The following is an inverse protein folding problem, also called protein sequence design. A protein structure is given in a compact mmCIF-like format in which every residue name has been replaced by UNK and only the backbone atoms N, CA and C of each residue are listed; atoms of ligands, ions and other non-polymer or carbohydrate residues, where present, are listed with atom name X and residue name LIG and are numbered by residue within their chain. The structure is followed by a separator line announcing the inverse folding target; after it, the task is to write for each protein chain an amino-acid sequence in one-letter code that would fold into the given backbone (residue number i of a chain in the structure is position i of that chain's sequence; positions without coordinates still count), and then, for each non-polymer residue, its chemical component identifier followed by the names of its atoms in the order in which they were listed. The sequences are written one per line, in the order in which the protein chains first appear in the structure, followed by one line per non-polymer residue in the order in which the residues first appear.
data_IF_403785221627
#
_entry.id   IF_403785221627
#
_cell.length_a   1.000
_cell.length_b   1.000
_cell.length_c   1.000
_cell.angle_alpha   90.00
_cell.angle_beta   90.00
_cell.angle_gamma   90.00
#
_symmetry.space_group_name_H-M   'P 1'
#
loop_
_entity.id
_entity.type
_entity.pdbx_description
1 polymer ?
#
# COMPACT_ATOMS: atom_id res chain seq x y z
N UNK A 1 6.04 11.81 22.16
CA UNK A 1 4.39 11.72 22.39
C UNK A 1 4.15 12.90 23.56
N UNK A 2 3.09 13.76 22.33
CA UNK A 2 2.73 14.82 23.50
C UNK A 2 1.34 15.18 24.27
N UNK A 3 1.15 13.67 24.15
CA UNK A 3 0.13 13.83 25.53
C UNK A 3 -1.27 12.79 24.88
N UNK A 4 -2.27 12.38 26.09
CA UNK A 4 -2.45 11.26 26.19
C UNK A 4 -4.42 11.72 25.46
N UNK A 5 -4.21 11.21 24.10
CA UNK A 5 -6.10 11.50 24.08
C UNK A 5 -6.83 10.78 25.02
N UNK A 6 -7.65 11.94 25.71
CA UNK A 6 -8.96 10.96 27.10
C UNK A 6 -10.42 11.34 26.17
N UNK A 7 -10.27 12.19 25.53
CA UNK A 7 -11.72 11.75 24.60
C UNK A 7 -11.48 12.69 22.98
N UNK A 8 -12.78 12.47 22.35
CA UNK A 8 -13.36 13.33 21.49
C UNK A 8 -13.96 13.51 20.53
N UNK A 9 -14.25 14.63 20.33
CA UNK A 9 -15.38 14.46 19.06
C UNK A 9 -15.28 14.48 18.34
N UNK A 10 -15.86 13.23 17.25
CA UNK A 10 -16.24 13.07 15.94
C UNK A 10 -17.72 13.61 15.76
N UNK A 11 -17.33 14.36 14.12
CA UNK A 11 -18.64 14.04 12.99
C UNK A 11 -18.63 13.14 12.41
N UNK A 12 -19.73 13.13 12.76
CA UNK A 12 -20.91 11.81 11.97
C UNK A 12 -21.30 12.43 10.35
N UNK A 13 -21.22 11.35 9.42
CA UNK A 13 -21.83 11.13 7.96
C UNK A 13 -22.28 10.54 7.84
N UNK A 14 -23.85 10.90 6.84
CA UNK A 14 -24.97 9.62 6.76
C UNK A 14 -23.48 8.53 6.08
N UNK A 15 -24.53 7.63 6.03
CA UNK A 15 -23.68 5.82 5.73
C UNK A 15 -24.36 5.97 4.49
N UNK A 16 -22.75 5.80 3.40
CA UNK A 16 -23.23 5.73 2.21
C UNK A 16 -24.01 4.37 1.97
N UNK A 17 -25.03 4.89 0.64
CA UNK A 17 -25.92 3.87 -0.24
C UNK A 17 -25.57 2.73 -0.73
N UNK A 18 -23.55 2.66 -1.06
CA UNK A 18 -23.22 1.94 -1.94
C UNK A 18 -21.53 2.19 -1.15
N UNK A 19 -20.56 1.10 -1.38
CA UNK A 19 -19.54 0.65 -1.38
C UNK A 19 -18.82 -0.27 -1.98
N UNK A 20 -18.36 0.35 -2.93
CA UNK A 20 -17.51 -0.99 -4.45
C UNK A 20 -16.01 -0.90 -3.40
N UNK A 21 -15.46 -2.43 -3.84
CA UNK A 21 -13.97 -2.20 -3.28
C UNK A 21 -13.00 -2.95 -4.52
N UNK A 22 -12.24 -2.38 -5.11
CA UNK A 22 -11.23 -3.15 -6.22
C UNK A 22 -10.18 -3.03 -5.76
N UNK A 23 -9.60 -4.28 -6.33
CA UNK A 23 -8.17 -4.45 -6.51
C UNK A 23 -7.52 -4.94 -7.94
N UNK A 24 -6.43 -3.67 -7.70
CA UNK A 24 -6.01 -3.99 -9.41
C UNK A 24 -4.59 -3.88 -9.34
N UNK A 25 -4.05 -4.57 -10.21
CA UNK A 25 -2.46 -4.62 -10.82
C UNK A 25 -2.15 -3.48 -11.54
N UNK A 26 -0.90 -2.77 -11.11
CA UNK A 26 -0.30 -1.66 -11.49
C UNK A 26 1.25 -1.99 -12.26
N UNK A 27 1.27 -1.57 -13.25
CA UNK A 27 2.74 -2.13 -13.69
C UNK A 27 4.19 -1.24 -12.82
N UNK A 28 3.62 0.21 -12.05
CA UNK A 28 4.83 0.93 -11.32
C UNK A 28 4.13 1.43 -10.10
N UNK A 29 5.37 1.94 -9.52
CA UNK A 29 4.36 2.82 -8.91
C UNK A 29 3.84 3.86 -9.19
N UNK A 30 5.06 4.29 -10.04
CA UNK A 30 4.40 5.98 -11.01
C UNK A 30 2.61 5.83 -11.51
N UNK A 31 2.76 4.06 -11.95
CA UNK A 31 1.50 3.86 -12.87
C UNK A 31 0.29 4.05 -11.31
N UNK A 32 0.66 4.12 -10.31
CA UNK A 32 -0.14 3.73 -8.63
C UNK A 32 -0.66 5.24 -8.93
N UNK A 33 0.36 6.12 -8.46
CA UNK A 33 0.54 7.60 -8.52
C UNK A 33 -0.86 7.90 -9.53
N UNK A 34 -0.33 7.60 -10.71
CA UNK A 34 -1.22 8.32 -11.64
C UNK A 34 -2.72 7.63 -11.44
N UNK A 35 -2.94 6.54 -11.43
CA UNK A 35 -4.39 5.86 -11.16
C UNK A 35 -4.94 6.62 -9.97
N UNK A 36 -4.36 6.81 -8.85
CA UNK A 36 -4.68 7.55 -7.64
C UNK A 36 -5.43 9.35 -8.29
N UNK A 37 -4.74 9.81 -9.44
CA UNK A 37 -5.16 10.64 -9.83
C UNK A 37 -6.52 10.71 -10.50
N UNK A 38 -6.48 9.47 -11.17
CA UNK A 38 -7.87 9.11 -11.55
C UNK A 38 -8.90 8.50 -10.91
N UNK A 39 -8.51 8.59 -10.02
CA UNK A 39 -9.84 8.30 -9.25
C UNK A 39 -10.11 9.38 -8.70
N UNK A 40 -9.29 10.08 -8.08
CA UNK A 40 -9.52 11.67 -7.32
C UNK A 40 -10.72 12.39 -8.58
N UNK A 41 -10.42 12.19 -9.62
CA UNK A 41 -11.14 12.92 -11.15
C UNK A 41 -12.38 11.74 -11.34
N UNK A 42 -12.81 10.56 -11.28
CA UNK A 42 -13.54 9.96 -11.46
C UNK A 42 -14.89 9.44 -10.19
N UNK A 43 -13.69 9.70 -8.68
CA UNK A 43 -14.67 9.08 -7.96
C UNK A 43 -14.58 10.49 -6.76
N UNK A 44 -14.22 11.32 -7.04
CA UNK A 44 -13.71 12.70 -6.18
C UNK A 44 -14.33 12.35 -4.87
N UNK A 45 -14.94 12.95 -3.82
CA UNK A 45 -14.82 12.32 -2.34
C UNK A 45 -15.46 10.87 -1.93
N UNK A 46 -16.29 10.43 -3.29
CA UNK A 46 -16.38 9.04 -2.91
C UNK A 46 -14.94 7.79 -2.59
N UNK A 47 -13.84 8.13 -3.25
CA UNK A 47 -12.94 7.75 -2.84
C UNK A 47 -12.10 7.76 -1.67
N UNK A 48 -12.70 6.63 -0.94
CA UNK A 48 -12.63 6.26 0.75
C UNK A 48 -11.20 5.65 1.07
N UNK A 49 -10.60 5.03 0.15
CA UNK A 49 -9.45 4.40 0.76
C UNK A 49 -8.48 4.01 -0.96
N UNK A 50 -6.98 3.81 -0.75
CA UNK A 50 -6.39 3.86 -1.37
C UNK A 50 -4.94 3.27 -0.92
N UNK A 51 -4.82 2.03 -1.10
CA UNK A 51 -3.52 1.24 -0.86
C UNK A 51 -2.69 0.86 -1.49
N UNK A 52 -1.35 0.54 -1.70
CA UNK A 52 -0.48 0.33 -2.79
C UNK A 52 0.15 -1.03 -1.91
N UNK A 53 0.45 -1.57 -2.78
CA UNK A 53 1.48 -2.71 -2.29
C UNK A 53 1.94 -3.36 -2.76
N UNK A 54 3.52 -3.90 -2.58
CA UNK A 54 4.70 -4.02 -3.38
C UNK A 54 4.50 -5.34 -3.41
N UNK A 55 5.05 -6.31 -4.63
CA UNK A 55 5.01 -7.82 -4.74
C UNK A 55 5.38 -8.30 -3.60
N UNK A 56 6.53 -8.37 -3.07
CA UNK A 56 7.01 -9.02 -2.10
C UNK A 56 5.85 -9.24 -0.72
N UNK A 57 5.90 -7.57 -0.37
CA UNK A 57 4.18 -7.82 0.73
C UNK A 57 3.57 -8.80 0.28
N UNK A 58 2.81 -8.51 -0.85
CA UNK A 58 1.66 -9.74 -1.24
C UNK A 58 1.99 -11.62 -1.11
N UNK A 59 3.40 -11.30 -1.66
CA UNK A 59 4.20 -12.39 -1.70
C UNK A 59 3.98 -13.39 -0.04
N UNK A 60 4.78 -12.73 0.70
CA UNK A 60 4.51 -13.06 2.72
C UNK A 60 2.96 -13.34 2.44
N UNK A 61 2.03 -12.69 2.51
CA UNK A 61 0.31 -13.10 2.50
C UNK A 61 -0.20 -14.70 1.81
N UNK A 62 0.59 -14.13 0.68
CA UNK A 62 0.40 -15.68 -0.18
C UNK A 62 1.09 -16.98 0.44
N UNK A 63 2.16 -16.59 1.26
CA UNK A 63 3.20 -17.47 2.11
C UNK A 63 2.66 -18.01 3.37
N UNK A 64 2.47 -17.06 3.85
CA UNK A 64 1.77 -16.80 5.53
C UNK A 64 0.38 -17.40 5.61
N UNK A 65 -0.24 -17.16 5.00
CA UNK A 65 -2.14 -17.28 4.91
C UNK A 65 -2.41 -17.87 3.32
N UNK A 66 -2.27 -19.43 2.99
CA UNK A 66 -2.20 -19.58 1.99
C UNK A 66 -4.18 -19.92 1.94
N UNK A 67 -4.81 -19.40 2.84
CA UNK A 67 -6.54 -20.05 2.93
C UNK A 67 -6.85 -17.77 1.74
N UNK A 68 -5.74 -17.62 2.07
CA UNK A 68 -5.79 -15.84 1.32
C UNK A 68 -5.95 -16.32 -0.49
N UNK A 69 -6.69 -15.52 -1.34
CA UNK A 69 -6.22 -15.73 -2.68
C UNK A 69 -5.80 -14.30 -2.65
N UNK A 70 -4.70 -13.92 -3.32
CA UNK A 70 -4.11 -12.76 -3.34
C UNK A 70 -4.12 -12.67 -4.89
N UNK A 71 -4.82 -11.83 -5.63
CA UNK A 71 -4.57 -11.77 -6.84
C UNK A 71 -3.52 -11.21 -7.46
N UNK A 72 -3.59 -11.64 -8.63
CA UNK A 72 -2.23 -10.73 -9.18
C UNK A 72 -0.71 -10.58 -8.98
N UNK A 73 -0.66 -11.22 -7.43
CA UNK A 73 0.56 -11.17 -7.28
C UNK A 73 1.97 -11.87 -7.83
N UNK A 74 1.88 -12.77 -8.56
CA UNK A 74 2.93 -13.37 -9.35
C UNK A 74 3.22 -12.27 -10.53
N UNK A 75 1.89 -11.84 -10.87
CA UNK A 75 2.53 -11.24 -12.47
C UNK A 75 2.56 -9.80 -12.30
N UNK A 76 1.91 -9.31 -11.35
CA UNK A 76 2.27 -7.60 -11.50
C UNK A 76 3.23 -7.38 -10.11
N UNK A 77 4.15 -6.15 -10.14
CA UNK A 77 5.06 -5.27 -9.35
C UNK A 77 4.46 -4.71 -8.15
N UNK A 78 3.46 -4.50 -8.74
CA UNK A 78 2.50 -3.51 -7.50
C UNK A 78 0.88 -4.11 -7.91
N UNK A 79 0.33 -3.75 -6.61
CA UNK A 79 -1.02 -4.00 -6.59
C UNK A 79 -1.68 -2.78 -5.72
N UNK A 80 -2.72 -2.33 -5.80
CA UNK A 80 -3.52 -1.41 -5.35
C UNK A 80 -5.16 -1.81 -4.83
N UNK A 81 -5.52 -1.50 -3.99
CA UNK A 81 -6.98 -1.67 -3.36
C UNK A 81 -7.13 -0.32 -2.87
N UNK A 82 -8.90 -0.33 -3.81
CA UNK A 82 -9.21 1.21 -3.68
C UNK A 82 -10.54 0.72 -3.48
N UNK A 83 -11.08 2.21 -2.50
CA UNK A 83 -13.02 1.83 -2.29
C UNK A 83 -13.51 3.19 -2.87
N UNK A 84 -14.49 2.82 -3.24
CA UNK A 84 -15.92 4.06 -3.74
C UNK A 84 -16.64 3.82 -2.85
N UNK A 85 -16.98 4.67 -1.95
CA UNK A 85 -18.11 5.24 -1.21
C UNK A 85 -19.29 5.67 -1.72
N UNK A 86 -20.26 5.57 -1.91
CA UNK A 86 -21.32 6.30 -3.23
C UNK A 86 -22.78 6.68 -2.49
N UNK A 87 -23.41 7.78 -2.03
CA UNK A 87 -24.27 8.45 -1.55
C UNK A 87 -25.47 8.48 -2.61
N UNK A 88 -25.21 8.16 -3.63
CA UNK A 88 -26.81 8.22 -4.51
C UNK A 88 -27.66 6.49 -4.58
N UNK A 89 -26.75 6.28 -5.29
CA UNK A 89 -27.22 4.41 -5.33
C UNK A 89 -25.86 3.96 -5.36
N UNK A 90 -26.47 2.31 -5.57
CA UNK A 90 -25.08 1.16 -6.38
C UNK A 90 -24.63 1.50 -7.70
N UNK A 91 -26.00 1.82 -8.87
CA UNK A 91 -26.11 1.64 -10.02
C UNK A 91 -24.88 2.93 -10.53
N UNK A 92 -24.94 3.95 -9.56
CA UNK A 92 -24.11 5.46 -9.76
C UNK A 92 -22.86 5.11 -9.53
N UNK A 93 -21.96 4.09 -8.47
CA UNK A 93 -21.42 3.99 -7.37
C UNK A 93 -20.40 2.93 -8.90
N UNK A 94 -21.07 1.94 -9.47
CA UNK A 94 -20.35 1.14 -10.15
C UNK A 94 -20.23 1.72 -11.39
N UNK A 95 -20.85 2.65 -12.49
CA UNK A 95 -20.43 3.25 -13.09
C UNK A 95 -19.51 4.38 -12.98
N UNK A 96 -19.59 4.51 -11.98
CA UNK A 96 -18.31 5.58 -12.11
C UNK A 96 -17.32 4.62 -12.18
N UNK A 97 -17.16 3.65 -11.10
CA UNK A 97 -15.62 2.87 -10.52
C UNK A 97 -15.83 1.82 -12.35
N UNK A 98 -16.55 1.25 -12.93
CA UNK A 98 -16.66 1.15 -14.12
C UNK A 98 -15.43 2.17 -15.24
N UNK A 99 -16.13 3.13 -15.25
CA UNK A 99 -15.34 4.12 -15.86
C UNK A 99 -14.10 4.75 -15.48
N UNK A 100 -13.70 4.41 -14.13
CA UNK A 100 -12.32 4.66 -13.64
C UNK A 100 -11.61 3.75 -14.21
N UNK A 101 -11.89 2.38 -13.81
CA UNK A 101 -11.22 1.20 -14.36
C UNK A 101 -11.02 1.23 -16.07
N UNK A 102 -11.74 1.72 -16.71
CA UNK A 102 -11.83 1.60 -18.07
C UNK A 102 -10.90 2.45 -18.44
N UNK A 103 -10.46 3.89 -17.91
CA UNK A 103 -9.77 4.62 -18.28
C UNK A 103 -8.24 4.43 -18.10
N UNK A 104 -8.13 3.65 -16.64
CA UNK A 104 -6.73 3.45 -16.30
C UNK A 104 -6.20 1.76 -16.61
N UNK A 105 -7.46 1.25 -17.54
CA UNK A 105 -6.59 0.57 -18.52
C UNK A 105 -6.52 0.89 -19.24
N UNK A 106 -6.87 1.51 -20.50
CA UNK A 106 -6.66 2.43 -21.66
C UNK A 106 -5.58 2.89 -21.59
N UNK A 107 -5.29 3.94 -20.38
CA UNK A 107 -4.03 4.08 -20.44
C UNK A 107 -2.87 3.94 -19.74
N UNK A 108 -3.05 2.53 -19.69
CA UNK A 108 -1.63 1.58 -19.39
C UNK A 108 -1.20 1.36 -18.06
N UNK A 109 -2.08 2.06 -17.08
CA UNK A 109 -2.13 2.27 -16.00
C UNK A 109 -2.67 1.07 -14.60
N UNK A 110 -3.20 0.47 -15.18
CA UNK A 110 -3.60 -1.02 -14.67
C UNK A 110 -3.63 -1.97 -15.96
N UNK A 111 -3.00 -3.02 -15.41
CA UNK A 111 -2.98 -4.50 -16.42
C UNK A 111 -4.44 -5.40 -15.92
N UNK A 112 -4.74 -5.48 -14.89
CA UNK A 112 -5.57 -6.33 -14.86
C UNK A 112 -6.37 -5.75 -13.16
N UNK A 113 -7.71 -6.09 -13.07
CA UNK A 113 -8.78 -5.60 -12.33
C UNK A 113 -9.97 -6.72 -11.83
N UNK A 114 -9.85 -7.12 -10.46
CA UNK A 114 -11.27 -7.38 -9.74
C UNK A 114 -11.88 -6.77 -9.57
N UNK A 115 -13.21 -6.67 -9.37
CA UNK A 115 -14.30 -5.90 -8.42
C UNK A 115 -14.96 -6.33 -7.73
N UNK A 116 -14.64 -6.69 -6.51
CA UNK A 116 -15.67 -7.23 -5.09
C UNK A 116 -17.33 -7.18 -6.06
N UNK A 117 -18.06 -8.32 -6.27
CA UNK A 117 -19.58 -8.32 -6.02
C UNK A 117 -20.33 -8.47 -5.02
N UNK A 118 -19.61 -8.60 -3.85
CA UNK A 118 -20.25 -8.83 -2.40
C UNK A 118 -19.41 -8.76 -1.45
N UNK A 119 -20.03 -7.63 -0.14
CA UNK A 119 -19.33 -7.42 0.90
C UNK A 119 -18.41 -8.43 1.51
N UNK A 120 -18.72 -10.03 1.74
CA UNK A 120 -17.66 -10.69 2.02
C UNK A 120 -16.12 -10.21 1.17
N UNK A 121 -16.91 -10.33 -0.51
CA UNK A 121 -15.31 -10.40 -1.32
C UNK A 121 -14.66 -9.22 -1.11
N UNK A 122 -15.15 -7.63 -1.06
CA UNK A 122 -14.80 -6.90 -0.51
C UNK A 122 -13.97 -6.97 1.10
N UNK A 123 -14.56 -7.69 1.77
CA UNK A 123 -13.99 -7.74 2.95
C UNK A 123 -12.45 -8.79 2.61
N UNK A 124 -12.77 -9.75 1.78
CA UNK A 124 -11.47 -10.22 1.63
C UNK A 124 -10.08 -9.70 0.95
N UNK A 125 -10.49 -8.70 -0.06
CA UNK A 125 -9.77 -8.04 -0.30
C UNK A 125 -9.05 -7.23 0.37
N UNK A 126 -9.68 -6.32 1.58
CA UNK A 126 -8.94 -5.51 2.07
C UNK A 126 -8.34 -6.29 3.58
N UNK A 127 -9.03 -7.43 3.86
CA UNK A 127 -7.91 -8.71 4.33
C UNK A 127 -6.68 -8.85 3.98
N UNK A 128 -6.51 -8.60 2.79
CA UNK A 128 -5.52 -9.07 2.03
C UNK A 128 -4.08 -7.73 2.88
N UNK A 129 -4.65 -6.90 2.72
CA UNK A 129 -3.95 -5.37 3.20
C UNK A 129 -3.61 -5.78 4.61
N UNK A 130 -4.40 -5.94 5.26
CA UNK A 130 -4.57 -5.83 7.16
C UNK A 130 -3.95 -7.17 7.18
N UNK A 131 -3.29 -8.39 6.57
CA UNK A 131 -2.74 -9.64 6.66
C UNK A 131 -1.22 -8.90 6.50
N UNK A 132 -0.67 -7.56 6.09
CA UNK A 132 0.61 -7.78 5.57
C UNK A 132 1.87 -7.49 6.78
N UNK A 133 1.30 -6.70 7.78
CA UNK A 133 1.80 -6.27 9.22
C UNK A 133 2.22 -8.08 9.56
N UNK A 134 1.03 -9.27 9.83
CA UNK A 134 0.74 -10.61 10.48
C UNK A 134 1.80 -10.84 9.38
N UNK A 135 1.76 -11.19 8.17
CA UNK A 135 2.95 -12.27 7.02
C UNK A 135 4.07 -11.80 7.65
N UNK A 136 4.77 -10.41 7.97
CA UNK A 136 5.80 -10.05 8.06
C UNK A 136 6.43 -10.24 9.58
N UNK A 137 5.58 -10.46 10.51
CA UNK A 137 5.74 -11.05 11.62
C UNK A 137 5.82 -12.70 11.80
N UNK A 138 5.56 -12.99 10.94
CA UNK A 138 5.56 -14.50 10.80
C UNK A 138 6.91 -15.14 9.82
N UNK A 139 6.77 -14.08 8.86
CA UNK A 139 8.61 -14.32 8.26
C UNK A 139 9.34 -14.18 9.35
N UNK A 140 9.39 -13.28 10.27
CA UNK A 140 10.33 -13.07 11.35
C UNK A 140 10.65 -11.72 11.62
N UNK A 141 11.38 -11.41 11.96
CA UNK A 141 12.06 -9.82 12.34
C UNK A 141 12.42 -9.20 11.81
N UNK A 142 11.98 -7.71 11.83
CA UNK A 142 12.28 -6.68 10.72
C UNK A 142 12.37 -5.25 11.17
N UNK A 143 12.92 -4.64 10.17
CA UNK A 143 13.45 -3.26 10.51
C UNK A 143 12.07 -2.31 9.77
N UNK A 144 11.48 -1.61 10.89
CA UNK A 144 10.50 -0.74 10.37
C UNK A 144 10.65 0.82 10.13
N UNK A 145 9.86 1.15 8.63
CA UNK A 145 9.83 2.58 8.77
C UNK A 145 8.48 3.11 8.24
N UNK A 146 7.98 4.00 9.58
CA UNK A 146 6.52 4.09 9.14
C UNK A 146 7.61 5.81 8.44
N UNK A 147 6.71 6.24 7.54
CA UNK A 147 7.08 7.49 6.76
C UNK A 147 5.57 7.98 5.90
N UNK A 148 6.28 9.99 5.44
CA UNK A 148 5.30 10.00 4.92
C UNK A 148 6.34 11.19 3.85
N UNK A 149 5.77 10.61 2.59
CA UNK A 149 6.37 11.89 1.30
C UNK A 149 5.50 12.10 0.80
N UNK A 150 5.87 13.64 0.31
CA UNK A 150 4.61 14.09 -0.92
C UNK A 150 4.75 13.14 -1.72
N UNK A 151 3.49 12.58 -2.28
CA UNK A 151 2.53 11.95 -3.26
C UNK A 151 3.47 11.69 -4.24
N UNK A 152 3.37 12.76 -5.10
CA UNK A 152 4.13 13.18 -6.04
C UNK A 152 5.79 12.24 -6.42
N UNK A 153 6.31 12.05 -5.44
CA UNK A 153 8.00 12.11 -5.46
C UNK A 153 8.09 10.66 -4.08
N UNK A 154 6.48 9.98 -4.03
CA UNK A 154 6.72 8.88 -3.93
C UNK A 154 7.54 7.63 -4.77
N UNK A 155 7.22 7.62 -5.97
CA UNK A 155 7.94 6.71 -6.83
C UNK A 155 9.18 6.30 -6.69
N UNK A 156 10.19 7.97 -7.03
CA UNK A 156 11.40 8.23 -6.99
C UNK A 156 11.99 8.43 -5.60
N UNK A 157 11.25 8.22 -4.71
CA UNK A 157 11.94 7.64 -3.49
C UNK A 157 12.31 6.76 -3.49
N UNK A 158 10.72 6.00 -3.55
CA UNK A 158 11.26 4.27 -3.42
C UNK A 158 12.06 4.00 -4.44
N UNK A 159 12.52 3.80 -5.08
CA UNK A 159 13.43 3.77 -6.49
C UNK A 159 15.00 4.09 -5.64
N UNK A 160 14.82 5.10 -5.60
CA UNK A 160 16.49 5.73 -4.70
C UNK A 160 16.56 5.11 -3.63
N UNK A 161 15.91 5.05 -2.84
CA UNK A 161 15.87 3.80 -1.55
C UNK A 161 16.26 2.69 -1.46
N UNK A 162 15.77 2.09 -2.25
CA UNK A 162 15.65 0.63 -2.88
C UNK A 162 17.16 0.41 -3.65
N UNK A 163 17.63 1.34 -4.21
CA UNK A 163 19.12 0.98 -4.84
C UNK A 163 20.21 1.58 -3.89
N UNK A 164 19.66 2.43 -3.01
CA UNK A 164 20.66 2.65 -1.82
C UNK A 164 20.95 1.41 -0.59
N UNK A 165 19.60 0.86 -0.30
CA UNK A 165 19.59 -0.21 0.85
C UNK A 165 20.15 -1.11 0.15
N UNK A 166 19.65 -1.78 -0.69
CA UNK A 166 20.26 -3.38 -1.76
C UNK A 166 22.17 -3.23 -2.02
N UNK A 167 22.59 -1.78 -2.15
CA UNK A 167 23.88 -1.31 -2.61
C UNK A 167 24.71 -1.61 -1.42
N UNK A 168 24.20 -0.97 0.11
CA UNK A 168 24.83 -1.02 1.55
C UNK A 168 24.54 -2.26 1.83
N UNK A 169 23.25 -2.64 1.77
CA UNK A 169 22.93 -4.55 2.58
C UNK A 169 22.33 -5.31 1.48
N UNK A 170 23.35 -5.71 1.05
CA UNK A 170 22.59 -6.98 -0.29
C UNK A 170 22.64 -7.91 0.25
N UNK A 171 21.25 -8.49 -0.27
CA UNK A 171 20.16 -9.54 0.30
C UNK A 171 19.11 -8.85 1.12
N UNK A 172 18.70 -7.42 1.45
CA UNK A 172 18.10 -7.46 2.54
C UNK A 172 16.88 -7.37 1.28
N UNK A 173 15.55 -8.20 1.94
CA UNK A 173 14.05 -7.78 1.32
C UNK A 173 13.30 -6.86 1.52
N UNK A 174 12.94 -5.95 0.71
CA UNK A 174 12.18 -4.48 0.79
C UNK A 174 10.49 -5.02 1.12
N UNK A 175 9.94 -4.16 1.85
CA UNK A 175 8.61 -4.46 2.23
C UNK A 175 7.91 -3.06 2.16
N UNK A 176 6.82 -3.06 0.55
CA UNK A 176 6.44 -1.43 0.74
C UNK A 176 5.03 -1.66 0.46
N UNK A 177 4.38 -0.99 1.44
CA UNK A 177 2.83 -1.50 1.58
C UNK A 177 2.37 0.16 2.31
N UNK A 178 1.38 0.83 1.76
CA UNK A 178 1.08 2.06 2.43
C UNK A 178 -0.25 3.25 2.18
N UNK A 179 -0.70 3.88 3.13
CA UNK A 179 -1.58 4.44 2.66
C UNK A 179 -1.18 6.06 1.23
N UNK A 180 -1.03 5.20 0.12
CA UNK A 180 -0.96 5.95 -1.02
C UNK A 180 -1.34 7.44 -1.10
N UNK A 181 -2.61 7.61 -0.81
CA UNK A 181 -4.05 9.02 -1.20
C UNK A 181 -2.95 10.07 0.04
N UNK A 182 -2.63 9.53 0.88
CA UNK A 182 -1.77 10.39 1.97
C UNK A 182 -0.25 11.02 1.80
N UNK A 183 -0.04 9.87 1.11
CA UNK A 183 1.75 9.72 1.15
C UNK A 183 2.34 9.11 2.66
N UNK A 184 1.90 8.13 3.15
CA UNK A 184 2.28 7.49 4.13
C UNK A 184 2.51 6.00 3.67
N UNK A 185 3.80 5.71 3.82
CA UNK A 185 4.33 4.44 3.18
C UNK A 185 5.14 3.45 4.54
N UNK A 186 4.78 2.40 4.93
CA UNK A 186 5.01 1.29 5.80
C UNK A 186 6.47 1.11 4.47
N UNK A 187 7.82 1.61 4.70
CA UNK A 187 9.22 1.14 4.24
C UNK A 187 9.52 0.32 5.07
N UNK A 188 9.42 -1.20 4.94
CA UNK A 188 10.25 -2.63 5.50
C UNK A 188 11.20 -2.91 4.89
N UNK A 189 12.58 -3.46 5.77
CA UNK A 189 13.26 -4.45 5.48
C UNK A 189 13.20 -5.87 6.40
N UNK A 190 13.21 -6.59 5.66
CA UNK A 190 13.07 -8.01 6.23
C UNK A 190 14.92 -8.46 6.07
N UNK A 191 14.74 -9.26 7.01
CA UNK A 191 16.66 -10.07 6.82
C UNK A 191 16.38 -10.70 5.81
N UNK A 192 17.71 -11.03 4.78
CA UNK A 192 18.22 -12.10 4.03
C UNK A 192 17.78 -13.53 4.50
N UNK A 193 17.43 -14.11 3.14
CA UNK A 193 16.87 -15.49 3.41
C UNK A 193 17.80 -16.41 4.18
N UNK A 194 17.99 -16.73 5.00
CA UNK A 194 18.71 -17.85 6.13
C UNK A 194 19.34 -17.03 6.74
N UNK A 195 19.36 -15.87 7.03
CA UNK A 195 20.55 -15.03 7.53
C UNK A 195 19.78 -15.23 9.93
N UNK A 196 20.64 -15.31 10.10
CA UNK A 196 20.14 -14.72 12.09
C UNK A 196 19.73 -13.23 11.97
N UNK A 197 18.01 -13.73 12.06
CA UNK A 197 17.46 -12.20 12.16
C UNK A 197 17.75 -11.33 13.14
N UNK A 198 18.40 -11.87 14.35
CA UNK A 198 18.67 -11.24 15.37
C UNK A 198 20.04 -10.48 15.99
N UNK A 199 19.99 -10.76 14.99
CA UNK A 199 21.83 -10.15 14.55
C UNK A 199 21.94 -9.35 13.45
N UNK A 200 20.89 -9.79 12.11
CA UNK A 200 20.55 -8.84 11.46
C UNK A 200 20.17 -7.03 12.48
N UNK A 201 18.50 -7.59 12.79
CA UNK A 201 18.44 -6.66 13.41
C UNK A 201 19.38 -5.73 14.25
N UNK A 202 19.69 -6.38 15.31
CA UNK A 202 20.95 -5.70 16.04
C UNK A 202 22.08 -5.05 15.79
N UNK A 203 22.55 -5.13 14.60
CA UNK A 203 23.54 -5.00 13.87
C UNK A 203 23.57 -3.63 12.38
N UNK A 204 21.97 -4.15 12.13
CA UNK A 204 21.91 -2.85 11.16
C UNK A 204 20.67 -2.13 11.17
N UNK A 205 19.74 -2.73 12.34
CA UNK A 205 18.84 -1.25 12.68
C UNK A 205 19.27 0.20 12.44
N UNK A 206 20.34 0.32 12.89
CA UNK A 206 20.65 1.54 13.16
C UNK A 206 20.97 2.23 12.01
N UNK A 207 22.34 1.48 11.31
CA UNK A 207 22.54 2.17 10.19
C UNK A 207 21.31 1.99 9.19
N UNK A 208 20.71 0.93 9.06
CA UNK A 208 19.67 1.35 8.01
C UNK A 208 18.30 2.23 8.36
N UNK A 209 18.16 2.84 9.56
CA UNK A 209 17.48 3.61 9.84
C UNK A 209 18.14 5.09 9.41
N UNK A 210 19.46 5.69 9.88
CA UNK A 210 20.31 6.30 9.11
C UNK A 210 20.11 6.93 7.82
N UNK A 211 20.27 5.46 7.35
CA UNK A 211 20.34 5.86 5.71
C UNK A 211 18.84 5.72 5.12
N UNK A 212 17.80 5.81 5.55
CA UNK A 212 16.14 5.74 5.19
C UNK A 212 15.89 6.97 5.35
N UNK A 213 16.16 7.50 6.83
CA UNK A 213 15.57 8.70 7.19
C UNK A 213 16.59 10.11 6.31
N UNK A 214 17.74 9.71 6.22
CA UNK A 214 18.68 11.27 5.76
C UNK A 214 18.01 11.10 4.08
N UNK A 215 17.24 9.77 3.32
CA UNK A 215 16.59 10.26 2.18
C UNK A 215 14.96 10.54 2.53
N UNK A 216 14.47 10.42 3.50
CA UNK A 216 13.13 11.05 3.79
C UNK A 216 13.66 12.71 3.80
N UNK A 217 14.37 13.22 4.74
CA UNK A 217 14.56 14.29 4.86
C UNK A 217 15.17 15.01 3.52
N UNK A 218 15.71 14.45 2.54
CA UNK A 218 16.20 14.86 1.31
C UNK A 218 14.78 14.73 0.43
N UNK A 219 13.96 14.46 0.35
CA UNK A 219 12.56 14.28 0.31
C UNK A 219 11.65 15.84 0.92
N UNK A 220 12.07 16.31 1.64
CA UNK A 220 11.41 17.26 2.88
C UNK A 220 9.99 16.16 3.42
N UNK A 221 9.90 14.88 3.50
CA UNK A 221 9.31 13.74 4.12
C UNK A 221 9.18 14.04 5.71
N UNK A 222 8.70 13.25 6.57
CA UNK A 222 8.43 12.63 8.36
C UNK A 222 8.41 11.53 8.49
N UNK A 223 8.77 11.25 9.26
CA UNK A 223 8.76 9.75 10.31
C UNK A 223 7.34 9.79 10.86
N UNK A 224 6.86 9.32 10.80
CA UNK A 224 5.14 9.00 11.83
C UNK A 224 5.36 7.92 13.03
#
# INVERSE_FOLDING_TARGET
TLGVITGATMKLYPMPKAQLTAFAAVPSLEDAVKLLGLAHQHLSAGLTGFEVMGQFALSLVAKHFPQQRVPFWQESSWCVVLENSDNESEAHARECFERLLEAAMEAGHVTDAVVAESMAQAHALWHIRESIPLAQAEEGLNIKHDISINVSRIPEFVNETNALLLKRFPGARLVTYGHLGDGNLHYNVQAPEGDDQARFLNEQEAPMNELVYEVVDRYNGSIS
#
